data_IF_848962966001
#
_entry.id   IF_848962966001
#
_cell.length_a   1.000
_cell.length_b   1.000
_cell.length_c   1.000
_cell.angle_alpha   90.00
_cell.angle_beta   90.00
_cell.angle_gamma   90.00
#
_symmetry.space_group_name_H-M   'P 1'
#
loop_
_entity.id
_entity.type
_entity.pdbx_description
1 polymer ?
#
# COMPACT_ATOMS: atom_id res chain seq x y z
N UNK A 1 -27.27 -10.00 -8.18
CA UNK A 1 -25.89 -11.03 -7.84
C UNK A 1 -25.24 -10.81 -6.82
N UNK A 2 -25.35 -10.94 -5.97
CA UNK A 2 -24.67 -10.67 -4.45
C UNK A 2 -22.99 -11.37 -4.71
N UNK A 3 -22.27 -10.63 -4.87
CA UNK A 3 -20.53 -10.72 -4.62
C UNK A 3 -20.62 -11.30 -3.64
N UNK A 4 -20.75 -12.38 -2.64
CA UNK A 4 -20.01 -12.76 -1.34
C UNK A 4 -18.53 -11.89 -1.09
N UNK A 5 -18.87 -10.94 -0.49
CA UNK A 5 -17.01 -10.64 0.38
C UNK A 5 -15.88 -11.26 0.02
N UNK A 6 -15.61 -11.42 -0.40
CA UNK A 6 -14.01 -12.27 0.10
C UNK A 6 -13.81 -12.60 1.31
N UNK A 7 -14.13 -13.75 2.44
CA UNK A 7 -13.85 -13.81 3.68
C UNK A 7 -11.98 -13.74 3.33
N UNK A 8 -11.93 -12.70 3.93
CA UNK A 8 -10.10 -12.68 4.42
C UNK A 8 -9.12 -13.76 5.36
N UNK A 9 -8.34 -14.15 4.86
CA UNK A 9 -8.14 -15.09 6.28
C UNK A 9 -7.46 -14.58 7.34
N UNK A 10 -8.01 -15.35 8.39
CA UNK A 10 -7.85 -14.99 9.70
C UNK A 10 -6.08 -15.55 10.01
N UNK A 11 -5.45 -15.00 10.59
CA UNK A 11 -4.31 -15.30 11.17
C UNK A 11 -3.84 -14.31 12.40
N UNK A 12 -3.04 -15.17 13.45
CA UNK A 12 -2.57 -14.77 14.63
C UNK A 12 -1.68 -13.21 14.73
N UNK A 13 -1.13 -12.67 13.61
CA UNK A 13 -0.33 -11.67 13.37
C UNK A 13 -1.06 -10.64 12.59
N UNK A 14 -0.76 -9.32 12.97
CA UNK A 14 -1.53 -8.10 12.39
C UNK A 14 -0.26 -7.65 11.33
N UNK A 15 -0.72 -7.03 9.92
CA UNK A 15 -0.03 -6.76 8.78
C UNK A 15 0.11 -5.41 8.06
N UNK A 16 0.83 -4.61 8.84
CA UNK A 16 1.37 -3.11 7.89
C UNK A 16 2.05 -2.80 7.02
N UNK A 17 1.14 -2.51 5.63
CA UNK A 17 1.65 -1.54 4.65
C UNK A 17 2.30 -0.13 4.85
N UNK A 18 3.50 0.27 4.59
CA UNK A 18 3.88 1.59 4.93
C UNK A 18 3.94 1.98 3.39
N UNK A 19 3.20 2.76 2.73
CA UNK A 19 3.60 3.43 1.24
C UNK A 19 3.49 4.48 0.74
N UNK A 20 3.84 5.22 -0.09
CA UNK A 20 3.45 6.58 -0.53
C UNK A 20 2.42 6.24 -1.96
N UNK A 21 1.53 7.27 -1.79
CA UNK A 21 0.67 7.40 -3.07
C UNK A 21 1.66 7.19 -4.78
N UNK A 22 1.43 6.78 -5.79
CA UNK A 22 2.14 6.62 -6.66
C UNK A 22 1.93 7.72 -7.60
N UNK A 23 2.72 9.04 -7.03
CA UNK A 23 2.02 10.30 -7.77
C UNK A 23 4.01 10.48 -8.94
N UNK A 24 3.85 10.88 -10.38
CA UNK A 24 4.62 11.12 -10.86
C UNK A 24 5.49 12.30 -9.90
N UNK A 25 7.32 11.83 -10.27
CA UNK A 25 8.39 12.41 -9.12
C UNK A 25 8.34 12.14 -7.59
N UNK A 26 7.23 11.92 -7.25
CA UNK A 26 7.15 11.65 -5.37
C UNK A 26 7.40 10.36 -5.51
N UNK A 27 7.68 9.26 -5.90
CA UNK A 27 7.65 7.56 -5.68
C UNK A 27 8.89 7.28 -7.05
N UNK A 28 9.78 6.10 -6.52
CA UNK A 28 10.33 5.70 -6.97
C UNK A 28 11.60 6.37 -8.01
N UNK A 29 11.63 7.60 -6.92
CA UNK A 29 12.50 8.58 -8.02
C UNK A 29 14.19 8.18 -8.61
N UNK A 30 14.67 7.10 -7.60
CA UNK A 30 15.96 6.86 -8.07
C UNK A 30 15.83 5.76 -9.43
N UNK A 31 14.94 5.58 -9.94
CA UNK A 31 14.62 4.89 -11.07
C UNK A 31 14.41 6.35 -12.46
N UNK A 32 14.47 6.85 -12.14
CA UNK A 32 14.71 8.19 -13.38
C UNK A 32 15.67 8.31 -14.22
N UNK A 33 16.89 7.86 -14.14
CA UNK A 33 17.37 7.73 -15.03
C UNK A 33 17.03 7.02 -15.97
N UNK A 34 16.18 5.75 -16.11
CA UNK A 34 15.73 4.62 -16.90
C UNK A 34 14.56 4.56 -17.18
N UNK A 35 13.96 5.41 -16.51
CA UNK A 35 12.61 5.67 -16.49
C UNK A 35 11.75 7.31 -16.63
N UNK A 36 10.81 7.22 -17.51
CA UNK A 36 10.36 8.87 -17.10
C UNK A 36 9.53 8.90 -15.51
N UNK A 37 9.07 9.84 -15.14
CA UNK A 37 8.56 10.17 -13.61
C UNK A 37 7.33 9.56 -13.67
N UNK A 38 6.10 9.26 -15.05
CA UNK A 38 5.18 8.82 -15.18
C UNK A 38 5.02 7.16 -15.20
N UNK A 39 6.07 6.51 -16.25
CA UNK A 39 6.73 5.10 -15.87
C UNK A 39 7.26 4.90 -14.89
N UNK A 40 7.78 5.65 -13.52
CA UNK A 40 7.82 4.99 -12.38
C UNK A 40 6.87 5.17 -11.52
N UNK A 41 5.86 5.88 -11.77
CA UNK A 41 5.16 6.05 -10.71
C UNK A 41 3.72 4.74 -11.18
N UNK A 42 3.57 4.89 -12.58
CA UNK A 42 2.39 3.34 -13.29
C UNK A 42 3.73 2.02 -12.71
N UNK A 43 4.66 1.39 -12.46
CA UNK A 43 5.46 0.78 -12.15
C UNK A 43 5.75 0.54 -10.50
N UNK A 44 5.54 1.80 -9.45
CA UNK A 44 5.36 1.65 -8.31
C UNK A 44 3.67 1.12 -8.05
N UNK A 45 3.28 1.96 -8.97
CA UNK A 45 1.35 1.49 -8.60
C UNK A 45 1.53 0.08 -8.25
N UNK A 46 1.74 -0.75 -9.77
CA UNK A 46 1.78 -1.65 -10.10
C UNK A 46 2.49 -2.63 -8.76
N UNK A 47 3.41 -2.20 -8.32
CA UNK A 47 4.09 -3.32 -7.55
C UNK A 47 3.46 -2.95 -5.89
N UNK A 48 2.94 -2.00 -5.62
CA UNK A 48 1.76 -1.59 -4.50
C UNK A 48 0.28 -2.44 -4.40
N UNK A 49 -0.04 -2.28 -6.05
CA UNK A 49 -1.40 -3.06 -5.78
C UNK A 49 -0.93 -4.79 -5.96
N UNK A 50 0.22 -5.46 -6.57
CA UNK A 50 0.42 -6.81 -6.17
C UNK A 50 0.84 -7.12 -4.94
N UNK A 51 1.88 -5.86 -4.13
CA UNK A 51 1.84 -6.00 -2.51
C UNK A 51 0.42 -6.45 -1.67
N UNK A 52 -0.20 -5.28 -2.06
CA UNK A 52 -1.64 -5.05 -1.63
C UNK A 52 -2.51 -6.58 -1.89
N UNK A 53 -1.96 -7.24 -2.62
CA UNK A 53 -2.86 -8.40 -3.51
C UNK A 53 -2.87 -9.41 -2.19
N UNK A 54 -1.03 -9.65 -2.75
CA UNK A 54 -0.46 -10.38 -1.84
C UNK A 54 -0.82 -10.44 -0.11
N UNK A 55 -0.95 -9.02 0.70
CA UNK A 55 -1.28 -8.97 1.96
C UNK A 55 -3.14 -9.33 2.13
N UNK A 56 -3.73 -9.05 1.09
CA UNK A 56 -4.78 -9.33 0.87
C UNK A 56 -5.65 -10.72 1.14
N UNK A 57 -4.93 -11.28 0.46
CA UNK A 57 -4.75 -13.38 0.57
C UNK A 57 -3.79 -13.94 1.83
N UNK A 58 -2.86 -13.27 2.60
CA UNK A 58 -2.01 -13.63 3.53
C UNK A 58 -3.11 -13.65 5.38
N UNK A 59 -2.89 -15.09 5.68
CA UNK A 59 -3.54 -14.76 6.88
C UNK A 59 -3.12 -13.58 7.90
N UNK A 60 -4.09 -12.89 8.15
CA UNK A 60 -3.95 -11.65 9.48
C UNK A 60 -5.10 -11.22 9.85
N UNK A 61 -4.87 -10.64 11.32
CA UNK A 61 -6.03 -10.53 11.99
C UNK A 61 -6.17 -9.20 11.44
N UNK A 62 -5.33 -8.04 11.17
CA UNK A 62 -5.69 -6.49 10.59
C UNK A 62 -5.02 -6.39 9.21
N UNK A 63 -5.13 -5.45 8.53
CA UNK A 63 -4.48 -5.16 7.57
C UNK A 63 -4.65 -4.00 7.69
N UNK A 64 -3.58 -3.08 7.37
CA UNK A 64 -3.11 -1.69 7.59
C UNK A 64 -2.77 -0.97 6.84
N UNK A 65 -2.90 -0.24 5.78
CA UNK A 65 -2.00 0.61 5.08
C UNK A 65 -1.92 2.11 5.33
N UNK A 66 -0.33 2.25 6.12
CA UNK A 66 -0.23 3.72 6.51
C UNK A 66 -0.26 4.33 5.17
N UNK A 67 -0.51 5.57 4.53
CA UNK A 67 -0.40 5.83 3.54
C UNK A 67 -0.06 7.73 3.07
N UNK A 68 1.32 7.74 2.54
CA UNK A 68 1.57 9.32 2.54
C UNK A 68 0.92 9.56 0.91
N UNK A 69 -0.04 10.32 1.29
CA UNK A 69 -0.83 10.80 0.15
C UNK A 69 -2.85 9.98 0.07
N UNK A 70 -3.05 10.53 -0.95
CA UNK A 70 -4.95 9.49 -1.10
C UNK A 70 -4.64 7.98 -1.59
N UNK A 71 -5.68 7.19 -1.07
CA UNK A 71 -5.76 6.21 -1.84
C UNK A 71 -6.54 6.19 -3.21
N UNK A 72 -5.85 5.06 -3.95
CA UNK A 72 -6.90 4.95 -5.39
C UNK A 72 -7.08 4.15 -5.98
N UNK A 73 -7.73 3.95 -7.03
CA UNK A 73 -8.04 2.57 -8.02
C UNK A 73 -7.34 1.16 -7.47
N UNK A 74 -5.56 1.60 -7.01
CA UNK A 74 -4.63 0.53 -7.25
C UNK A 74 -4.84 -0.63 -5.59
N UNK A 75 -5.98 0.16 -4.87
CA UNK A 75 -6.07 -0.74 -3.24
C UNK A 75 -7.19 -1.36 -3.16
N UNK A 76 -6.98 -2.71 -3.13
CA UNK A 76 -7.99 -3.64 -3.19
C UNK A 76 -8.56 -3.30 -1.76
N UNK A 77 -9.76 -3.96 -1.62
CA UNK A 77 -10.84 -3.84 -0.38
C UNK A 77 -9.81 -4.58 0.85
N UNK A 78 -10.28 -4.49 2.10
CA UNK A 78 -10.20 -5.32 3.38
C UNK A 78 -8.86 -4.26 4.00
N UNK A 79 -8.47 -2.72 3.76
CA UNK A 79 -7.59 -2.38 4.49
C UNK A 79 -8.38 -1.43 5.60
N UNK A 80 -7.52 -1.15 6.61
CA UNK A 80 -7.50 0.01 7.36
C UNK A 80 -6.85 0.67 6.46
N UNK A 81 -7.32 2.21 5.94
CA UNK A 81 -6.20 2.71 5.25
C UNK A 81 -5.82 4.01 6.62
N UNK A 82 -4.48 4.58 6.97
CA UNK A 82 -4.49 5.46 7.72
C UNK A 82 -3.27 6.56 7.61
N UNK A 83 -3.25 7.98 7.83
CA UNK A 83 -2.47 8.63 7.04
C UNK A 83 -0.95 8.16 7.96
N UNK A 84 0.24 8.51 7.38
CA UNK A 84 1.63 8.30 7.69
C UNK A 84 1.73 9.70 8.48
N UNK A 85 2.45 8.97 9.85
CA UNK A 85 2.78 10.09 10.32
C UNK A 85 4.29 10.28 10.85
N UNK A 86 4.87 11.47 11.34
CA UNK A 86 6.62 11.70 11.28
C UNK A 86 7.37 11.54 10.00
N UNK A 87 8.65 12.24 10.29
CA UNK A 87 9.37 12.22 9.65
C UNK A 87 10.23 11.20 8.78
N UNK A 88 10.79 10.39 10.09
CA UNK A 88 11.07 9.38 9.47
C UNK A 88 10.70 7.98 9.62
N UNK A 89 11.40 6.82 9.36
CA UNK A 89 10.70 5.57 8.97
C UNK A 89 10.36 4.57 10.30
N UNK A 90 10.84 5.53 11.43
CA UNK A 90 10.77 4.94 12.94
C UNK A 90 9.64 5.66 13.48
N UNK A 91 9.85 6.65 13.23
CA UNK A 91 8.41 7.36 13.77
C UNK A 91 6.67 6.86 12.69
N UNK A 92 7.38 6.98 11.86
CA UNK A 92 5.92 6.33 10.86
C UNK A 92 6.01 4.86 11.78
N UNK A 93 6.36 4.22 11.43
CA UNK A 93 6.12 2.34 12.16
C UNK A 93 5.64 2.56 13.76
N UNK A 94 6.33 3.54 14.46
CA UNK A 94 5.51 3.87 16.01
C UNK A 94 3.78 4.31 15.69
N UNK A 95 3.73 4.98 14.53
CA UNK A 95 2.46 5.56 14.45
C UNK A 95 1.25 4.56 14.12
N UNK A 96 1.91 3.56 13.43
CA UNK A 96 0.88 2.68 12.65
C UNK A 96 0.23 1.52 13.10
#
# INVERSE_FOLDING_TARGET
MNAASPVNPVGPADLIVIAKEPVPGRVKTRLTPAYTPCEAAALAEASLHDTLTAVAAAPAGRRTLALDGAPGPWLPGGFTVIAQRGTGLDERLAAA
#
